data_IF_441261269289
#
_entry.id   IF_441261269289
#
_cell.length_a   1.000
_cell.length_b   1.000
_cell.length_c   1.000
_cell.angle_alpha   90.00
_cell.angle_beta   90.00
_cell.angle_gamma   90.00
#
_symmetry.space_group_name_H-M   'P 1'
#
loop_
_entity.id
_entity.type
_entity.pdbx_description
1 polymer ?
#
# COMPACT_ATOMS: atom_id res chain seq x y z
N UNK A 1 14.83 9.08 33.14
CA UNK A 1 16.23 9.66 32.09
C UNK A 1 15.89 8.85 30.50
N UNK A 2 16.30 9.82 29.59
CA UNK A 2 16.17 8.86 28.29
C UNK A 2 17.64 9.57 27.87
N UNK A 3 18.56 8.23 27.13
CA UNK A 3 19.76 8.01 26.77
C UNK A 3 19.42 8.33 25.11
N UNK A 4 20.02 9.46 24.74
CA UNK A 4 19.63 9.53 23.01
C UNK A 4 21.40 8.29 22.86
N UNK A 5 20.96 8.56 21.11
CA UNK A 5 22.55 7.38 20.32
C UNK A 5 24.14 8.40 20.13
N UNK A 6 23.83 9.78 20.50
CA UNK A 6 25.16 10.26 20.79
C UNK A 6 25.39 10.13 22.58
N UNK A 7 25.30 9.52 23.26
CA UNK A 7 25.38 8.59 24.28
C UNK A 7 24.71 9.74 25.52
N UNK A 8 23.60 11.17 25.18
CA UNK A 8 23.48 12.35 26.26
C UNK A 8 22.45 11.68 26.63
N UNK A 9 21.91 12.31 28.05
CA UNK A 9 21.10 12.09 28.68
C UNK A 9 20.00 13.28 29.34
N UNK A 10 18.83 13.02 28.99
CA UNK A 10 17.90 14.30 29.81
C UNK A 10 16.64 13.65 30.45
N UNK A 11 16.92 14.29 31.64
CA UNK A 11 15.38 14.07 32.47
C UNK A 11 13.86 14.62 31.81
N UNK A 12 12.85 13.46 31.47
CA UNK A 12 11.77 13.76 31.07
C UNK A 12 10.77 13.31 31.75
N UNK A 13 9.46 13.69 32.04
CA UNK A 13 8.48 13.21 32.53
C UNK A 13 7.78 12.42 31.60
N UNK A 14 7.60 12.68 29.72
CA UNK A 14 6.36 12.54 29.33
C UNK A 14 7.13 11.91 28.07
N UNK A 15 7.21 11.06 27.72
CA UNK A 15 7.80 10.59 26.48
C UNK A 15 6.52 9.78 25.53
N UNK A 16 5.68 10.84 24.07
CA UNK A 16 5.08 10.57 22.98
C UNK A 16 5.71 9.63 22.59
N UNK A 17 5.23 8.52 22.62
CA UNK A 17 5.26 8.35 20.69
C UNK A 17 4.85 8.50 19.67
N UNK A 18 5.34 8.55 18.07
CA UNK A 18 4.84 8.90 17.23
C UNK A 18 5.75 8.85 15.95
N UNK A 19 5.63 7.24 16.04
CA UNK A 19 6.91 6.25 15.49
C UNK A 19 6.50 5.31 14.58
N UNK A 20 5.36 5.54 14.15
CA UNK A 20 4.22 5.43 12.86
C UNK A 20 3.44 3.96 13.47
N UNK A 21 2.91 2.83 12.66
CA UNK A 21 2.62 1.79 12.85
C UNK A 21 2.87 0.85 11.87
N UNK A 22 3.25 -0.60 12.62
CA UNK A 22 3.36 -1.39 12.07
C UNK A 22 2.45 -2.15 11.36
N UNK A 23 2.07 -3.00 10.25
CA UNK A 23 1.17 -3.42 9.27
C UNK A 23 0.67 -5.06 9.82
N UNK A 24 0.08 -5.26 10.49
CA UNK A 24 -0.23 -6.33 10.85
C UNK A 24 -1.51 -6.95 10.40
N UNK A 25 -2.10 -8.35 10.34
CA UNK A 25 -3.62 -9.06 10.07
C UNK A 25 -3.49 -10.13 11.13
N UNK A 26 -3.88 -10.15 12.28
CA UNK A 26 -4.09 -11.16 13.27
C UNK A 26 -4.76 -12.16 13.00
N UNK A 27 -5.78 -12.17 12.57
CA UNK A 27 -6.85 -12.62 12.20
C UNK A 27 -6.36 -13.67 10.79
N UNK A 28 -5.34 -13.49 9.81
CA UNK A 28 -4.61 -14.23 9.05
C UNK A 28 -3.11 -15.07 9.37
N UNK A 29 -3.41 -16.39 9.40
CA UNK A 29 -2.02 -16.83 9.76
C UNK A 29 -0.96 -16.71 8.95
N UNK A 30 0.32 -16.61 9.05
CA UNK A 30 1.46 -16.29 8.51
C UNK A 30 1.73 -17.14 6.91
N UNK A 31 0.93 -18.20 6.71
CA UNK A 31 1.20 -19.21 5.85
C UNK A 31 0.32 -18.68 4.99
N UNK A 32 -0.96 -18.09 5.15
CA UNK A 32 -2.04 -17.93 3.82
C UNK A 32 -1.42 -16.32 3.81
N UNK A 33 -0.96 -14.95 4.69
CA UNK A 33 -0.81 -13.60 4.15
C UNK A 33 0.17 -13.51 5.36
N UNK A 34 1.91 -13.05 4.83
CA UNK A 34 2.59 -12.59 5.66
C UNK A 34 3.14 -11.13 5.00
N UNK A 35 2.93 -10.22 5.78
CA UNK A 35 3.57 -8.93 5.73
C UNK A 35 4.92 -8.93 6.27
N UNK A 36 6.22 -8.83 5.05
CA UNK A 36 7.47 -8.75 5.35
C UNK A 36 7.92 -7.08 5.34
N UNK A 37 8.66 -6.82 6.51
CA UNK A 37 9.58 -5.27 6.49
C UNK A 37 8.30 -4.20 6.18
N UNK A 38 7.08 -4.36 6.84
CA UNK A 38 6.11 -3.76 6.74
C UNK A 38 5.15 -3.05 5.44
N UNK A 39 5.59 -4.28 4.65
CA UNK A 39 5.22 -4.36 2.93
C UNK A 39 4.59 -5.34 2.75
N UNK A 40 3.59 -5.39 1.70
CA UNK A 40 2.46 -6.31 0.88
C UNK A 40 2.88 -5.67 -0.15
N UNK A 41 2.91 -6.60 -1.04
CA UNK A 41 3.01 -6.56 -2.61
C UNK A 41 1.46 -7.08 -3.35
N UNK A 42 0.84 -5.87 -3.38
CA UNK A 42 -0.46 -5.67 -3.96
C UNK A 42 -0.31 -4.88 -5.52
N UNK A 43 -1.61 -5.36 -6.14
CA UNK A 43 -1.62 -4.58 -7.62
C UNK A 43 -2.22 -3.18 -7.22
N UNK A 44 -1.58 -2.74 -7.93
CA UNK A 44 -2.69 -1.01 -7.53
C UNK A 44 -2.49 -0.94 -6.09
N UNK A 45 -2.21 -1.19 -5.44
CA UNK A 45 -2.45 -1.15 -3.86
C UNK A 45 -3.71 -2.22 -3.05
N UNK A 46 -4.56 -2.81 -4.04
CA UNK A 46 -5.37 -2.84 -3.54
C UNK A 46 -5.69 -4.77 -3.59
N UNK A 47 -4.92 -5.39 -5.39
CA UNK A 47 -5.63 -6.71 -5.53
C UNK A 47 -4.23 -7.85 -5.11
N UNK A 48 -4.70 -8.66 -3.66
CA UNK A 48 -3.78 -9.70 -4.09
C UNK A 48 -3.36 -10.49 -5.72
N UNK A 49 -2.02 -10.29 -5.69
CA UNK A 49 -1.83 -11.09 -7.16
C UNK A 49 -2.26 -12.69 -7.13
N UNK A 50 -2.18 -13.75 -5.72
CA UNK A 50 -2.55 -14.61 -5.84
C UNK A 50 -3.76 -14.83 -5.24
N UNK A 51 -4.48 -14.09 -4.82
CA UNK A 51 -6.23 -14.45 -4.45
C UNK A 51 -6.68 -13.68 -4.87
N UNK A 52 -7.84 -13.86 -5.97
CA UNK A 52 -8.67 -13.29 -6.24
C UNK A 52 -9.63 -12.44 -5.47
N UNK A 53 -9.82 -12.69 -4.42
CA UNK A 53 -11.21 -13.08 -3.43
C UNK A 53 -10.51 -11.99 -2.60
N UNK A 54 -9.33 -11.49 -2.90
CA UNK A 54 -8.87 -10.97 -1.17
C UNK A 54 -8.30 -9.30 -1.63
N UNK A 55 -8.96 -8.27 -1.03
CA UNK A 55 -8.18 -6.74 -1.43
C UNK A 55 -8.19 -6.13 -0.47
N UNK A 56 -7.44 -4.57 -0.75
CA UNK A 56 -7.66 -3.93 0.44
C UNK A 56 -7.72 -2.59 0.00
N UNK A 57 -8.76 -1.97 0.71
CA UNK A 57 -8.70 -0.94 0.66
C UNK A 57 -8.21 0.39 1.64
N UNK A 58 -7.40 1.69 1.22
CA UNK A 58 -6.75 2.27 2.43
C UNK A 58 -5.78 1.64 2.91
N UNK A 59 -5.33 0.67 2.37
CA UNK A 59 -3.52 0.08 2.85
C UNK A 59 -3.06 1.12 1.94
N UNK A 60 -2.97 2.74 2.34
CA UNK A 60 -1.86 3.58 1.79
C UNK A 60 -1.89 4.50 2.40
N UNK A 61 -0.39 5.23 2.17
CA UNK A 61 -0.19 6.34 3.24
C UNK A 61 0.20 7.37 1.93
N UNK A 62 -1.42 8.26 2.34
CA UNK A 62 -0.96 9.85 1.24
C UNK A 62 -0.77 10.86 1.77
N UNK A 63 -0.15 11.72 1.40
CA UNK A 63 0.27 12.87 1.42
C UNK A 63 -1.14 13.93 1.26
N UNK A 64 -2.13 13.59 1.04
CA UNK A 64 -3.25 14.13 1.18
C UNK A 64 -4.68 13.12 2.08
N UNK A 65 -5.71 14.05 1.84
CA UNK A 65 -6.81 13.41 2.31
C UNK A 65 -6.94 11.70 2.01
N UNK A 66 -7.23 10.96 3.02
CA UNK A 66 -7.73 9.60 2.39
C UNK A 66 -8.82 9.17 1.69
N UNK A 67 -10.11 9.84 1.98
CA UNK A 67 -10.63 9.60 1.46
C UNK A 67 -11.18 10.10 0.23
N UNK A 68 -10.90 10.39 -1.08
CA UNK A 68 -10.97 10.49 -2.12
C UNK A 68 -10.00 9.37 -3.11
N UNK A 69 -8.59 8.97 -2.21
CA UNK A 69 -8.08 7.72 -2.72
C UNK A 69 -8.89 6.47 -2.47
N UNK A 70 -9.48 6.55 -1.36
CA UNK A 70 -10.34 5.05 -1.14
C UNK A 70 -11.68 5.45 -1.87
N UNK A 71 -11.89 6.17 -2.35
CA UNK A 71 -13.26 6.60 -3.22
C UNK A 71 -12.60 6.01 -5.12
N UNK A 72 -11.73 6.70 -5.21
CA UNK A 72 -10.74 5.83 -6.58
C UNK A 72 -10.52 4.31 -6.57
N UNK A 73 -10.29 3.55 -5.41
CA UNK A 73 -9.80 2.40 -5.10
C UNK A 73 -11.36 1.24 -5.25
N UNK A 74 -12.31 2.60 -4.67
CA UNK A 74 -13.67 1.37 -4.27
C UNK A 74 -14.00 1.48 -5.93
N UNK A 75 -13.99 2.65 -6.60
CA UNK A 75 -14.63 2.46 -8.16
C UNK A 75 -14.12 1.39 -9.21
N UNK A 76 -12.47 1.11 -8.88
CA UNK A 76 -11.54 0.24 -9.22
C UNK A 76 -12.28 -1.36 -8.92
N UNK A 77 -12.34 -1.64 -7.60
CA UNK A 77 -12.44 -2.44 -7.04
C UNK A 77 -13.92 -2.81 -7.46
N UNK A 78 -15.14 -2.29 -7.37
CA UNK A 78 -16.31 -2.24 -7.80
C UNK A 78 -16.69 -2.91 -9.42
N UNK A 79 -16.40 -2.25 -10.12
CA UNK A 79 -15.81 -2.35 -11.88
C UNK A 79 -15.53 -4.07 -12.22
N UNK A 80 -14.36 -4.35 -10.88
CA UNK A 80 -13.75 -5.87 -10.93
C UNK A 80 -15.24 -6.61 -10.33
N UNK A 81 -15.96 -6.50 -9.15
CA UNK A 81 -16.98 -7.23 -8.57
C UNK A 81 -18.31 -7.19 -9.60
N UNK A 82 -18.20 -6.10 -10.43
CA UNK A 82 -19.55 -6.45 -11.36
C UNK A 82 -19.15 -6.58 -12.78
N UNK A 83 -18.04 -7.69 -12.68
CA UNK A 83 -17.30 -8.11 -14.03
C UNK A 83 -17.59 -6.68 -15.19
N UNK A 84 -17.25 -5.53 -14.87
CA UNK A 84 -17.56 -4.45 -16.10
C UNK A 84 -15.37 -4.48 -15.90
N UNK A 85 -14.33 -4.88 -15.49
CA UNK A 85 -13.34 -4.94 -15.76
C UNK A 85 -12.65 -5.57 -15.36
N UNK A 86 -11.47 -6.43 -15.64
CA UNK A 86 -10.81 -7.27 -15.66
C UNK A 86 -9.21 -7.30 -15.57
N UNK A 87 -8.76 -8.17 -14.57
CA UNK A 87 -7.56 -7.83 -13.83
C UNK A 87 -6.47 -8.36 -14.87
N UNK A 88 -4.98 -7.62 -15.17
CA UNK A 88 -4.36 -8.84 -15.78
C UNK A 88 -3.83 -10.21 -15.21
N UNK A 89 -3.09 -10.30 -16.11
CA UNK A 89 -1.85 -11.62 -15.39
C UNK A 89 -1.49 -11.73 -14.27
N UNK A 90 -1.23 -12.48 -13.42
CA UNK A 90 -0.67 -12.51 -12.47
C UNK A 90 0.88 -11.95 -12.09
N UNK A 91 1.43 -12.48 -13.83
CA UNK A 91 2.61 -12.01 -13.15
C UNK A 91 2.77 -10.48 -13.70
N UNK A 92 1.78 -9.72 -14.48
CA UNK A 92 1.89 -8.24 -14.62
C UNK A 92 1.42 -7.98 -13.14
N UNK A 93 0.74 -8.61 -12.31
CA UNK A 93 0.22 -7.76 -11.41
C UNK A 93 1.74 -7.68 -10.14
N UNK A 94 2.41 -8.87 -10.13
CA UNK A 94 3.67 -8.81 -9.51
C UNK A 94 4.84 -7.93 -10.26
N UNK A 95 4.69 -7.69 -11.27
CA UNK A 95 5.44 -6.69 -11.54
C UNK A 95 5.26 -5.29 -11.42
N UNK A 96 4.13 -5.08 -11.60
CA UNK A 96 3.55 -3.72 -11.18
C UNK A 96 3.89 -3.54 -9.65
N UNK A 97 3.50 -4.53 -8.95
CA UNK A 97 4.11 -4.31 -6.92
C UNK A 97 5.19 -4.12 -7.10
N UNK A 98 6.02 -5.19 -7.62
CA UNK A 98 7.86 -4.70 -7.63
C UNK A 98 8.07 -3.50 -8.44
N UNK A 99 7.76 -3.03 -9.35
CA UNK A 99 7.69 -1.39 -9.61
C UNK A 99 7.76 -0.58 -8.89
N UNK A 100 6.56 -0.79 -8.59
CA UNK A 100 6.21 0.48 -7.26
C UNK A 100 6.91 0.64 -5.82
N UNK A 101 7.08 -0.40 -5.46
CA UNK A 101 8.44 -0.80 -4.38
C UNK A 101 9.41 -0.32 -4.75
N UNK A 102 10.31 -0.33 -6.31
CA UNK A 102 11.43 0.35 -6.35
C UNK A 102 11.16 1.79 -6.68
N UNK A 103 10.27 1.85 -7.12
CA UNK A 103 10.24 3.69 -7.28
C UNK A 103 10.05 4.51 -6.21
N UNK A 104 9.32 3.18 -4.63
CA UNK A 104 9.33 4.16 -3.28
C UNK A 104 10.89 4.26 -2.85
N UNK A 105 11.51 3.20 -3.37
CA UNK A 105 13.13 3.17 -2.77
C UNK A 105 13.97 4.26 -3.17
N UNK A 106 13.55 4.53 -4.57
CA UNK A 106 14.57 5.56 -5.10
C UNK A 106 14.02 7.10 -4.17
N UNK A 107 12.89 7.13 -4.27
CA UNK A 107 12.02 8.86 -3.78
C UNK A 107 12.41 9.01 -2.67
N UNK A 108 12.54 8.01 -1.58
CA UNK A 108 12.32 8.12 -0.25
C UNK A 108 13.52 7.62 0.27
N UNK A 109 13.68 7.75 1.63
CA UNK A 109 14.60 6.80 2.39
C UNK A 109 14.12 5.78 2.77
N UNK A 110 15.35 5.09 2.48
CA UNK A 110 14.59 3.36 2.38
C UNK A 110 14.35 2.75 4.12
N UNK A 111 13.17 2.85 4.19
CA UNK A 111 12.82 2.69 5.69
C UNK A 111 11.31 2.18 5.29
N UNK A 112 10.91 1.14 6.55
CA UNK A 112 10.12 0.66 6.92
C UNK A 112 8.60 0.73 6.81
N UNK A 113 8.34 2.56 6.92
CA UNK A 113 7.89 3.55 6.90
C UNK A 113 6.94 4.09 5.56
N UNK A 114 7.44 3.87 4.69
CA UNK A 114 7.43 4.56 3.24
C UNK A 114 7.17 3.51 2.59
N UNK A 115 6.79 1.81 2.96
CA UNK A 115 6.57 0.76 2.01
C UNK A 115 5.27 1.21 1.64
N UNK A 116 4.01 2.14 2.17
CA UNK A 116 2.89 2.10 1.38
C UNK A 116 2.29 3.74 0.96
N UNK A 117 3.36 4.25 0.98
CA UNK A 117 3.21 5.79 0.37
C UNK A 117 2.96 6.20 -0.64
N UNK A 118 2.09 6.62 -0.82
CA UNK A 118 1.79 7.31 -2.56
C UNK A 118 1.79 8.66 -2.95
N UNK A 119 2.28 8.89 -4.27
CA UNK A 119 1.94 10.66 -4.23
C UNK A 119 0.11 10.20 -4.67
N UNK A 120 -0.31 11.30 -4.39
CA UNK A 120 -1.87 11.31 -4.59
C UNK A 120 -2.11 11.27 -5.86
N UNK A 121 -1.68 12.69 -6.54
CA UNK A 121 -2.52 12.57 -8.12
C UNK A 121 -1.60 11.37 -8.92
N UNK A 122 -0.83 11.22 -8.97
CA UNK A 122 -0.04 10.12 -10.20
C UNK A 122 -0.56 8.73 -9.49
N UNK A 123 -1.22 8.53 -8.21
CA UNK A 123 -1.55 7.18 -7.98
C UNK A 123 -3.17 7.21 -8.30
N UNK A 124 -4.03 8.55 -8.33
CA UNK A 124 -4.87 8.68 -8.67
C UNK A 124 -5.33 8.95 -10.08
N UNK A 125 -4.30 8.92 -10.65
CA UNK A 125 -4.21 8.98 -12.27
C UNK A 125 -4.25 7.55 -12.93
N UNK A 126 -3.13 6.94 -11.85
CA UNK A 126 -3.20 5.52 -12.79
C UNK A 126 -4.41 4.56 -11.94
N UNK A 127 -4.94 4.96 -11.33
CA UNK A 127 -6.02 4.22 -10.87
C UNK A 127 -7.31 4.01 -11.92
N UNK A 128 -6.98 5.18 -12.57
CA UNK A 128 -8.08 5.63 -13.53
C UNK A 128 -7.98 5.21 -14.85
N UNK A 129 -6.34 5.01 -15.43
CA UNK A 129 -6.07 4.43 -16.69
C UNK A 129 -5.92 2.88 -16.58
N UNK A 130 -6.02 3.03 -15.29
CA UNK A 130 -6.41 0.88 -15.37
C UNK A 130 -7.46 0.97 -15.38
N UNK A 131 -8.53 1.13 -14.83
CA UNK A 131 -9.74 1.02 -15.09
C UNK A 131 -10.35 0.75 -16.64
N UNK A 132 -9.67 2.40 -17.50
CA UNK A 132 -10.01 1.84 -18.70
C UNK A 132 -9.27 0.97 -19.34
N UNK A 133 -8.20 0.65 -19.46
CA UNK A 133 -7.42 -0.30 -19.66
C UNK A 133 -8.12 -2.17 -19.35
N UNK A 134 -8.60 -2.21 -18.29
CA UNK A 134 -9.25 -3.34 -17.67
C UNK A 134 -10.63 -3.54 -18.13
N UNK A 135 -11.08 -2.54 -18.13
CA UNK A 135 -12.46 -2.60 -19.35
C UNK A 135 -12.09 -2.72 -20.62
N UNK A 136 -10.72 -2.72 -21.12
CA UNK A 136 -10.53 -3.26 -22.52
C UNK A 136 -10.47 -4.94 -22.37
N UNK A 137 -10.05 -5.71 -21.79
CA UNK A 137 -9.66 -6.93 -21.18
C UNK A 137 -10.72 -7.76 -21.61
N UNK A 138 -12.16 -7.27 -21.17
CA UNK A 138 -13.19 -7.77 -21.66
C UNK A 138 -13.42 -8.83 -22.81
#
# INVERSE_FOLDING_TARGET
TVTFDDGSKEEIDVIIYATGYKISFPFFSDSFLKVKNNDIALYKRIFHPQYSSLFFLGLVQPLCAMMPIADEQSKLLTSYLKNTYKLPSQEVMKQDAESIHNEMKDYYVDSPRHTIQINCLTYTDDLRDELKLGSRRL
#
